data_IF_180689611334
#
_entry.id   IF_180689611334
#
_cell.length_a   1.000
_cell.length_b   1.000
_cell.length_c   1.000
_cell.angle_alpha   90.00
_cell.angle_beta   90.00
_cell.angle_gamma   90.00
#
_symmetry.space_group_name_H-M   'P 1'
#
loop_
_entity.id
_entity.type
_entity.pdbx_description
1 polymer ?
#
# COMPACT_ATOMS: atom_id res chain seq x y z
N UNK A 1 5.18 9.23 -24.93
CA UNK A 1 5.91 10.25 -25.00
C UNK A 1 4.89 11.23 -24.52
N UNK A 2 4.90 11.79 -23.25
CA UNK A 2 4.34 13.32 -22.71
C UNK A 2 5.04 14.43 -23.16
N UNK A 3 6.46 14.62 -23.16
CA UNK A 3 6.84 15.07 -24.24
C UNK A 3 8.23 15.35 -24.93
N UNK A 4 8.15 15.89 -26.08
CA UNK A 4 9.59 15.49 -26.76
C UNK A 4 10.31 16.61 -27.18
N UNK A 5 11.78 16.57 -26.71
CA UNK A 5 12.68 17.66 -26.85
C UNK A 5 12.07 19.12 -26.12
N UNK A 6 11.45 18.68 -24.92
CA UNK A 6 10.98 20.45 -24.10
C UNK A 6 9.67 20.63 -24.55
N UNK A 7 9.24 19.97 -25.37
CA UNK A 7 7.39 20.42 -26.22
C UNK A 7 6.79 19.28 -25.56
N UNK A 8 5.31 20.01 -25.32
CA UNK A 8 3.93 18.93 -25.05
C UNK A 8 4.06 18.16 -25.92
N UNK A 9 3.64 16.72 -26.08
CA UNK A 9 2.77 16.24 -27.16
C UNK A 9 0.76 16.76 -26.70
N UNK A 10 0.54 17.87 -27.41
CA UNK A 10 -0.52 18.07 -27.42
C UNK A 10 -1.89 16.55 -27.71
N UNK A 11 -1.33 16.07 -28.61
CA UNK A 11 -2.43 14.87 -28.92
C UNK A 11 -2.54 14.19 -27.60
N UNK A 12 -1.50 13.58 -26.65
CA UNK A 12 -1.56 12.98 -25.24
C UNK A 12 -1.86 13.68 -24.61
N UNK A 13 -1.76 14.85 -24.28
CA UNK A 13 -2.20 15.46 -23.43
C UNK A 13 -4.24 16.07 -23.55
N UNK A 14 -4.44 16.05 -24.79
CA UNK A 14 -6.33 15.70 -25.30
C UNK A 14 -6.86 14.58 -24.46
N UNK A 15 -5.91 13.68 -25.31
CA UNK A 15 -6.58 12.21 -24.81
C UNK A 15 -6.17 12.00 -23.42
N UNK A 16 -5.84 12.50 -22.52
CA UNK A 16 -5.45 12.22 -21.06
C UNK A 16 -7.14 12.95 -20.43
N UNK A 17 -7.03 14.28 -21.38
CA UNK A 17 -7.73 15.06 -20.89
C UNK A 17 -9.82 14.96 -20.86
N UNK A 18 -9.76 14.20 -22.26
CA UNK A 18 -11.33 13.32 -22.64
C UNK A 18 -11.12 12.53 -21.49
N UNK A 19 -10.22 11.43 -21.05
CA UNK A 19 -10.24 10.47 -20.35
C UNK A 19 -10.24 10.31 -19.26
N UNK A 20 -10.72 11.30 -18.49
CA UNK A 20 -10.42 11.79 -17.22
C UNK A 20 -11.92 12.53 -16.82
N UNK A 21 -12.19 12.47 -15.47
CA UNK A 21 -13.25 12.77 -14.98
C UNK A 21 -13.19 14.45 -14.41
N UNK A 22 -11.77 14.73 -13.44
CA UNK A 22 -11.70 15.62 -13.08
C UNK A 22 -10.11 16.02 -14.12
N UNK A 23 -9.95 16.88 -15.11
CA UNK A 23 -8.74 17.23 -15.65
C UNK A 23 -7.86 17.63 -15.17
N UNK A 24 -8.48 19.47 -14.42
CA UNK A 24 -7.31 20.11 -13.93
C UNK A 24 -6.37 19.86 -12.83
N UNK A 25 -7.29 18.68 -11.96
CA UNK A 25 -6.77 17.96 -10.48
C UNK A 25 -5.22 16.98 -11.42
N UNK A 26 -5.96 16.43 -12.32
CA UNK A 26 -5.24 15.07 -13.41
C UNK A 26 -3.74 15.37 -13.88
N UNK A 27 -3.88 17.02 -14.35
CA UNK A 27 -3.06 18.37 -15.06
C UNK A 27 -2.03 18.49 -13.93
N UNK A 28 -3.00 19.23 -12.76
CA UNK A 28 -1.48 19.55 -11.45
C UNK A 28 -0.94 18.59 -11.16
N UNK A 29 -1.59 17.71 -10.82
CA UNK A 29 -0.61 15.89 -10.72
C UNK A 29 0.88 15.85 -11.85
N UNK A 30 0.31 15.67 -13.09
CA UNK A 30 1.19 15.38 -13.97
C UNK A 30 2.20 16.86 -14.10
N UNK A 31 1.81 17.93 -13.55
CA UNK A 31 2.70 19.05 -14.02
C UNK A 31 3.79 19.43 -12.48
N UNK A 32 2.98 18.83 -11.57
CA UNK A 32 4.07 18.56 -9.73
C UNK A 32 5.13 17.54 -10.41
N UNK A 33 4.83 16.40 -11.11
CA UNK A 33 5.63 15.50 -11.12
C UNK A 33 6.65 15.68 -12.41
N UNK A 34 6.34 16.88 -13.12
CA UNK A 34 7.03 16.72 -14.26
C UNK A 34 8.16 17.90 -13.55
N UNK A 35 7.82 18.68 -12.82
CA UNK A 35 8.62 19.79 -12.31
C UNK A 35 9.97 19.06 -11.18
N UNK A 36 8.85 17.76 -10.04
CA UNK A 36 10.11 17.08 -9.59
C UNK A 36 11.04 16.83 -10.12
N UNK A 37 10.79 16.01 -11.54
CA UNK A 37 11.72 15.14 -12.25
C UNK A 37 12.73 16.08 -13.03
N UNK A 38 12.38 17.50 -13.34
CA UNK A 38 13.01 18.70 -14.01
C UNK A 38 13.86 18.88 -12.52
N UNK A 39 13.95 18.99 -11.14
CA UNK A 39 14.21 19.53 -10.34
C UNK A 39 15.49 18.63 -10.08
N UNK A 40 15.35 17.29 -10.19
CA UNK A 40 16.15 15.77 -10.38
C UNK A 40 17.28 16.15 -11.36
N UNK A 41 16.81 16.38 -12.65
CA UNK A 41 17.76 16.07 -13.52
C UNK A 41 19.08 17.24 -13.38
N UNK A 42 18.16 18.40 -13.02
CA UNK A 42 19.14 19.76 -12.44
C UNK A 42 20.45 19.35 -11.51
N UNK A 43 19.70 19.16 -10.42
CA UNK A 43 20.96 18.56 -9.02
C UNK A 43 21.70 17.23 -9.47
N UNK A 44 20.99 16.26 -10.66
CA UNK A 44 22.06 15.18 -10.74
C UNK A 44 23.11 16.05 -11.67
N UNK A 45 22.93 16.64 -12.75
CA UNK A 45 23.88 17.38 -13.64
C UNK A 45 24.39 17.91 -12.88
N UNK A 46 24.36 18.82 -11.74
CA UNK A 46 25.18 20.14 -10.65
C UNK A 46 26.49 18.57 -10.09
N UNK A 47 25.36 17.48 -9.56
CA UNK A 47 26.51 16.59 -9.25
C UNK A 47 27.66 16.12 -10.17
N UNK A 48 27.17 15.78 -10.92
CA UNK A 48 27.95 14.88 -12.57
C UNK A 48 29.01 16.49 -12.61
N UNK A 49 28.66 17.56 -13.01
CA UNK A 49 29.77 18.58 -13.40
C UNK A 49 30.84 18.71 -12.17
N UNK A 50 30.57 18.46 -10.64
CA UNK A 50 31.31 18.99 -9.52
C UNK A 50 32.39 17.81 -9.42
N UNK A 51 31.84 16.27 -9.58
CA UNK A 51 32.29 14.99 -9.14
C UNK A 51 32.92 14.43 -10.76
N UNK A 52 32.75 14.20 -11.75
CA UNK A 52 32.61 14.07 -13.07
C UNK A 52 31.62 13.39 -13.16
N UNK A 53 32.00 12.57 -14.27
CA UNK A 53 30.62 11.27 -14.94
C UNK A 53 31.11 9.94 -14.26
N UNK A 54 32.57 9.45 -13.95
CA UNK A 54 33.17 8.16 -13.77
C UNK A 54 32.62 8.21 -12.72
N UNK A 55 33.13 8.88 -11.97
CA UNK A 55 32.90 9.20 -10.69
C UNK A 55 31.28 9.27 -9.73
N UNK A 56 30.91 9.68 -10.60
CA UNK A 56 29.14 9.62 -9.90
C UNK A 56 29.00 8.52 -10.47
N UNK A 57 28.98 7.81 -11.67
CA UNK A 57 28.72 6.13 -11.54
C UNK A 57 29.24 5.53 -11.21
N UNK A 58 30.28 5.21 -10.48
CA UNK A 58 30.98 4.54 -9.34
C UNK A 58 30.64 4.71 -8.14
N UNK A 59 29.91 5.89 -7.79
CA UNK A 59 29.01 5.91 -6.32
C UNK A 59 27.91 5.43 -6.68
N UNK A 60 26.55 5.77 -7.50
CA UNK A 60 25.73 5.18 -7.93
C UNK A 60 25.87 3.50 -8.05
N UNK A 61 26.90 3.23 -8.29
CA UNK A 61 26.39 1.72 -8.12
C UNK A 61 27.33 1.30 -6.89
N UNK A 62 28.43 1.93 -5.77
CA UNK A 62 28.74 1.52 -4.52
C UNK A 62 27.50 1.57 -3.68
N UNK A 63 26.34 2.57 -3.55
CA UNK A 63 25.51 3.00 -2.99
C UNK A 63 24.55 1.36 -2.57
N UNK A 64 24.22 1.30 -3.97
CA UNK A 64 23.16 -0.24 -4.24
C UNK A 64 23.94 -1.17 -3.61
N UNK A 65 25.53 -1.39 -3.90
CA UNK A 65 26.25 -2.72 -3.47
C UNK A 65 26.54 -2.45 -2.15
N UNK A 66 26.70 -0.91 -1.21
CA UNK A 66 26.68 -1.13 0.32
C UNK A 66 25.57 -1.69 0.53
N UNK A 67 24.49 -0.99 0.22
CA UNK A 67 22.86 -1.14 0.87
C UNK A 67 23.07 -2.89 0.58
N UNK A 68 23.43 -3.36 -0.56
CA UNK A 68 23.20 -5.12 -0.41
C UNK A 68 24.38 -5.59 0.72
N UNK A 69 25.22 -4.95 0.72
CA UNK A 69 26.52 -5.89 2.17
C UNK A 69 25.71 -5.38 3.44
N UNK A 70 25.34 -4.14 3.67
CA UNK A 70 24.53 -3.59 5.07
C UNK A 70 22.69 -4.86 5.14
N UNK A 71 22.39 -4.85 4.18
CA UNK A 71 20.94 -5.98 3.99
C UNK A 71 21.24 -7.43 4.20
N UNK A 72 22.61 -7.93 3.71
CA UNK A 72 22.97 -9.02 3.98
C UNK A 72 23.47 -9.30 5.20
N UNK A 73 23.99 -8.45 5.78
CA UNK A 73 24.66 -8.18 7.13
C UNK A 73 23.06 -8.23 8.09
N UNK A 74 22.29 -7.49 8.20
CA UNK A 74 21.13 -7.69 8.85
C UNK A 74 20.30 -9.15 9.06
N UNK A 75 20.00 -9.31 7.70
CA UNK A 75 20.08 -10.96 7.50
C UNK A 75 20.47 -11.58 8.30
N UNK A 76 21.73 -11.82 8.80
CA UNK A 76 22.38 -12.84 9.14
C UNK A 76 21.92 -12.89 10.78
N UNK A 77 21.26 -11.99 11.02
CA UNK A 77 21.17 -12.14 12.94
C UNK A 77 19.95 -12.14 12.61
N UNK A 78 19.37 -12.35 11.88
CA UNK A 78 17.68 -13.28 12.19
C UNK A 78 17.35 -14.74 12.08
N UNK A 79 16.86 -15.15 12.85
CA UNK A 79 16.66 -17.09 12.93
C UNK A 79 16.60 -17.67 11.72
N UNK A 80 17.17 -18.29 11.27
CA UNK A 80 16.88 -19.29 10.32
C UNK A 80 15.56 -20.36 10.12
N UNK A 81 15.12 -20.34 9.32
CA UNK A 81 13.83 -21.22 9.72
C UNK A 81 13.08 -20.67 7.85
N UNK A 82 11.46 -21.63 8.20
CA UNK A 82 10.69 -21.38 7.55
C UNK A 82 9.38 -21.03 8.17
N UNK A 83 8.83 -20.16 7.61
CA UNK A 83 7.57 -19.15 8.48
C UNK A 83 6.38 -19.53 7.74
N UNK A 84 4.91 -19.54 7.58
CA UNK A 84 4.10 -19.90 7.29
C UNK A 84 3.20 -19.22 7.91
N UNK A 85 2.40 -18.45 6.99
CA UNK A 85 1.09 -18.02 7.73
C UNK A 85 0.03 -17.51 6.84
N UNK A 86 -1.02 -17.79 6.74
CA UNK A 86 -2.31 -17.40 6.00
C UNK A 86 -3.66 -16.49 6.49
N UNK A 87 -3.90 -15.55 5.52
CA UNK A 87 -4.99 -14.92 5.94
C UNK A 87 -5.83 -14.96 4.84
N UNK A 88 -6.98 -14.20 4.97
CA UNK A 88 -8.23 -14.28 4.38
C UNK A 88 -9.35 -12.93 4.06
N UNK A 89 -9.41 -12.65 2.52
CA UNK A 89 -10.12 -11.76 2.02
C UNK A 89 -11.66 -11.94 2.13
N UNK A 90 -12.94 -11.25 2.62
CA UNK A 90 -14.60 -11.96 2.73
C UNK A 90 -14.60 -12.23 0.91
N UNK A 91 -14.56 -11.59 -0.16
CA UNK A 91 -14.86 -11.96 -1.55
C UNK A 91 -14.22 -10.81 -2.02
N UNK A 92 -14.63 -10.75 -3.63
CA UNK A 92 -13.99 -9.84 -4.76
C UNK A 92 -14.94 -8.75 -4.90
N UNK A 93 -16.37 -8.87 -4.53
CA UNK A 93 -17.44 -7.94 -4.60
C UNK A 93 -18.24 -8.19 -5.81
N UNK A 94 -17.88 -9.41 -6.38
CA UNK A 94 -18.84 -10.04 -7.49
C UNK A 94 -19.59 -11.09 -7.41
N UNK A 95 -18.12 -12.58 -6.93
CA UNK A 95 -18.22 -14.16 -6.70
C UNK A 95 -18.44 -13.74 -5.38
N UNK A 96 -19.83 -12.89 -4.97
CA UNK A 96 -19.90 -12.99 -2.70
C UNK A 96 -19.81 -14.58 -2.07
N UNK A 97 -19.61 -14.00 -1.11
CA UNK A 97 -19.70 -15.28 -0.12
C UNK A 97 -18.33 -16.40 -0.56
N UNK A 98 -17.87 -15.74 -1.38
CA UNK A 98 -16.24 -16.70 -1.75
C UNK A 98 -14.92 -16.31 -1.32
N UNK A 99 -14.64 -16.80 -0.28
CA UNK A 99 -13.25 -16.20 0.89
C UNK A 99 -12.34 -16.25 -0.18
N UNK A 100 -11.20 -15.73 -0.35
CA UNK A 100 -9.87 -15.82 -1.03
C UNK A 100 -8.92 -15.99 -0.11
N UNK A 101 -7.74 -16.86 -0.31
CA UNK A 101 -6.65 -17.10 0.41
C UNK A 101 -5.53 -16.34 0.36
N UNK A 102 -5.22 -15.93 1.13
CA UNK A 102 -4.06 -15.56 0.97
C UNK A 102 -2.74 -16.55 1.82
N UNK A 103 -1.99 -17.11 0.82
CA UNK A 103 -0.55 -17.82 1.84
C UNK A 103 0.98 -17.19 1.75
N UNK A 104 1.72 -17.28 3.02
CA UNK A 104 2.67 -16.55 2.81
C UNK A 104 3.49 -17.48 3.48
N UNK A 105 5.10 -18.03 2.66
CA UNK A 105 6.06 -18.56 3.47
C UNK A 105 6.95 -17.76 3.36
N UNK A 106 8.02 -17.44 4.68
CA UNK A 106 9.14 -16.78 4.13
C UNK A 106 10.32 -17.95 4.72
N UNK A 107 10.88 -18.33 3.72
CA UNK A 107 12.00 -19.09 4.18
C UNK A 107 13.35 -18.31 4.41
N UNK A 108 14.26 -18.29 5.41
CA UNK A 108 15.44 -17.60 5.92
C UNK A 108 16.41 -18.47 6.19
N UNK A 109 17.18 -18.33 5.12
CA UNK A 109 18.56 -19.47 5.15
C UNK A 109 19.91 -17.92 4.92
N UNK A 110 20.95 -18.13 6.07
CA UNK A 110 21.84 -17.36 5.82
C UNK A 110 21.83 -15.99 5.93
N UNK A 111 22.01 -15.09 4.53
CA UNK A 111 22.31 -13.96 4.63
C UNK A 111 20.62 -13.61 3.08
N UNK A 112 20.15 -14.60 3.29
CA UNK A 112 19.08 -14.63 2.22
C UNK A 112 17.37 -14.83 2.85
N UNK A 113 16.70 -14.05 1.99
CA UNK A 113 15.13 -14.27 2.43
C UNK A 113 14.90 -14.82 1.16
N UNK A 114 13.93 -15.77 1.13
CA UNK A 114 12.54 -16.29 0.14
C UNK A 114 11.16 -16.01 0.67
N UNK A 115 10.36 -15.43 -0.26
CA UNK A 115 9.02 -14.95 0.03
C UNK A 115 8.48 -15.65 -0.62
N UNK A 116 7.72 -16.16 -0.61
CA UNK A 116 6.66 -17.39 -1.46
C UNK A 116 5.33 -17.25 -1.25
N UNK A 117 4.46 -17.03 -2.19
CA UNK A 117 3.01 -16.75 -2.25
C UNK A 117 2.45 -18.25 -2.71
N UNK A 118 2.84 -18.81 -3.18
CA UNK A 118 2.43 -20.25 -3.58
C UNK A 118 1.16 -20.73 -2.52
N UNK A 119 0.18 -21.23 -3.02
CA UNK A 119 -0.93 -21.96 -2.01
C UNK A 119 -2.10 -20.61 -1.97
N UNK A 120 -1.84 -19.50 -2.08
CA UNK A 120 -2.57 -18.25 -2.63
C UNK A 120 -3.95 -18.47 -3.73
N UNK A 121 -5.00 -17.90 -3.29
CA UNK A 121 -5.99 -17.97 -4.54
C UNK A 121 -5.58 -17.74 -5.88
N UNK A 122 -6.92 -18.59 -6.60
CA UNK A 122 -6.46 -18.17 -8.16
C UNK A 122 -6.81 -16.26 -8.35
N UNK A 123 -6.52 -15.97 -9.29
CA UNK A 123 -7.14 -14.55 -9.46
C UNK A 123 -8.39 -14.50 -9.92
N UNK A 124 -9.31 -13.54 -9.08
CA UNK A 124 -10.61 -13.06 -9.30
C UNK A 124 -11.20 -12.58 -10.00
N UNK A 125 -12.08 -12.45 -10.81
CA UNK A 125 -13.34 -11.42 -11.08
C UNK A 125 -13.45 -10.31 -10.95
N UNK A 126 -13.45 -9.82 -9.61
CA UNK A 126 -13.17 -8.54 -9.18
C UNK A 126 -12.03 -7.53 -9.21
N UNK A 127 -11.56 -6.61 -8.83
CA UNK A 127 -10.45 -5.59 -9.44
C UNK A 127 -9.80 -5.58 -8.45
N UNK A 128 -9.03 -6.70 -7.63
CA UNK A 128 -8.64 -6.72 -6.37
C UNK A 128 -7.02 -7.72 -6.91
N UNK A 129 -6.91 -8.28 -7.77
CA UNK A 129 -5.78 -8.90 -8.18
C UNK A 129 -4.22 -7.75 -8.33
N UNK A 130 -3.42 -8.49 -7.71
CA UNK A 130 -2.17 -8.21 -7.79
C UNK A 130 -0.99 -8.72 -9.07
N UNK A 131 -0.55 -7.32 -9.15
CA UNK A 131 0.71 -7.77 -10.68
C UNK A 131 1.85 -8.45 -9.54
N UNK A 132 2.77 -9.07 -9.65
CA UNK A 132 3.92 -9.07 -9.52
C UNK A 132 5.06 -8.57 -8.42
N UNK A 133 4.55 -6.81 -9.47
CA UNK A 133 5.65 -5.81 -9.13
C UNK A 133 4.77 -6.05 -7.45
N UNK A 134 3.56 -5.01 -7.14
CA UNK A 134 3.23 -5.38 -6.22
C UNK A 134 3.55 -6.02 -5.58
N UNK A 135 3.15 -7.65 -5.49
CA UNK A 135 3.42 -8.58 -4.19
C UNK A 135 4.78 -8.36 -4.50
N UNK A 136 5.54 -7.74 -4.95
CA UNK A 136 7.12 -7.76 -4.69
C UNK A 136 7.56 -6.90 -3.55
N UNK A 137 6.75 -5.23 -4.01
CA UNK A 137 6.50 -3.96 -3.52
C UNK A 137 6.30 -4.69 -1.60
N UNK A 138 5.06 -5.12 -1.76
CA UNK A 138 4.54 -5.76 -0.40
C UNK A 138 5.45 -6.56 0.40
N UNK A 139 6.30 -7.55 -0.06
CA UNK A 139 6.98 -8.54 0.51
C UNK A 139 8.29 -7.54 0.97
N UNK A 140 8.87 -7.17 0.06
CA UNK A 140 9.97 -6.15 0.07
C UNK A 140 9.83 -4.97 1.62
N UNK A 141 8.38 -4.44 1.18
CA UNK A 141 8.12 -3.85 2.85
C UNK A 141 8.11 -4.48 4.16
N UNK A 142 7.35 -5.74 3.96
CA UNK A 142 7.32 -6.38 4.88
C UNK A 142 8.77 -6.94 5.94
N UNK A 143 9.53 -7.39 5.01
CA UNK A 143 10.86 -7.84 5.03
C UNK A 143 11.38 -6.47 6.00
N UNK A 144 11.67 -5.05 4.97
CA UNK A 144 12.49 -3.81 5.20
C UNK A 144 11.81 -3.64 6.84
N UNK A 145 10.57 -3.78 7.41
CA UNK A 145 9.91 -3.53 8.59
C UNK A 145 10.99 -3.87 9.85
N UNK A 146 11.14 -5.29 9.40
CA UNK A 146 12.25 -5.84 10.91
C UNK A 146 13.36 -5.64 10.36
N UNK A 147 13.63 -4.95 9.70
CA UNK A 147 15.38 -4.35 9.40
C UNK A 147 15.97 -3.08 10.11
N UNK A 148 17.01 -3.30 10.46
CA UNK A 148 18.02 -1.88 11.24
C UNK A 148 17.48 -0.65 9.71
N UNK A 149 17.05 0.67 10.65
CA UNK A 149 16.32 1.43 10.27
C UNK A 149 17.35 2.16 8.79
N UNK A 150 18.62 2.12 9.23
CA UNK A 150 19.81 3.10 8.74
C UNK A 150 19.74 2.32 7.25
N UNK A 151 19.58 1.06 6.80
CA UNK A 151 19.23 0.62 5.42
C UNK A 151 18.71 1.21 4.64
N UNK A 152 19.35 1.56 3.51
CA UNK A 152 19.07 2.75 2.38
C UNK A 152 18.12 1.57 1.82
N UNK A 153 16.78 2.26 1.50
CA UNK A 153 15.74 1.79 0.46
C UNK A 153 16.07 1.89 -0.86
N UNK A 154 16.76 0.99 -1.82
CA UNK A 154 17.51 0.97 -3.11
C UNK A 154 17.44 -0.95 -3.29
N UNK A 155 17.94 -0.76 -4.83
CA UNK A 155 18.01 -2.04 -5.77
C UNK A 155 18.48 -3.31 -4.41
N UNK A 156 19.23 -2.64 -4.28
CA UNK A 156 20.93 -3.59 -3.19
C UNK A 156 20.05 -4.39 -1.95
N UNK A 157 18.50 -3.59 -1.53
CA UNK A 157 17.55 -5.01 -0.57
C UNK A 157 17.23 -5.49 -1.42
N UNK A 158 16.73 -5.51 -2.75
CA UNK A 158 15.92 -6.50 -3.30
C UNK A 158 16.88 -7.54 -3.57
N UNK A 159 17.99 -7.21 -3.68
CA UNK A 159 19.14 -8.62 -4.31
C UNK A 159 18.90 -9.85 -2.99
N UNK A 160 18.62 -9.48 -2.35
CA UNK A 160 19.16 -10.49 -1.39
C UNK A 160 17.74 -11.22 -0.56
N UNK A 161 16.62 -10.71 -1.19
CA UNK A 161 15.14 -11.25 -1.10
C UNK A 161 14.47 -11.32 -2.60
N UNK A 162 14.34 -12.81 -2.57
CA UNK A 162 13.84 -13.77 -3.67
C UNK A 162 12.43 -13.53 -2.94
N UNK A 163 11.45 -13.03 -4.33
CA UNK A 163 10.08 -12.86 -4.20
C UNK A 163 9.42 -13.84 -5.17
N UNK A 164 8.66 -14.91 -4.69
CA UNK A 164 8.04 -15.64 -6.03
C UNK A 164 6.29 -15.79 -5.69
N UNK A 165 5.44 -15.74 -7.27
CA UNK A 165 4.02 -16.19 -6.79
C UNK A 165 3.78 -16.79 -8.07
N UNK A 166 2.95 -17.85 -8.06
CA UNK A 166 2.52 -18.55 -9.54
C UNK A 166 1.53 -17.60 -10.33
N UNK A 167 1.89 -17.64 -11.62
CA UNK A 167 1.20 -17.06 -12.62
C UNK A 167 -0.61 -17.34 -12.29
N UNK A 168 -1.14 -16.28 -12.42
CA UNK A 168 -3.01 -16.53 -13.09
C UNK A 168 -3.45 -16.87 -11.02
N UNK A 169 -2.55 -16.44 -10.04
CA UNK A 169 -2.91 -16.41 -8.82
C UNK A 169 -3.77 -14.57 -8.89
N UNK A 170 -3.85 -14.21 -7.25
CA UNK A 170 -4.30 -13.05 -6.85
C UNK A 170 -3.42 -12.72 -6.60
N UNK A 171 -1.98 -12.65 -6.24
CA UNK A 171 -0.86 -12.45 -6.12
C UNK A 171 0.03 -12.40 -7.35
N UNK A 172 -0.28 -12.68 -8.73
CA UNK A 172 0.41 -12.79 -9.68
C UNK A 172 -0.22 -12.73 -10.93
N UNK A 173 -1.30 -11.82 -11.24
CA UNK A 173 -2.49 -12.00 -11.76
C UNK A 173 -1.83 -12.17 -13.61
N UNK A 174 -2.67 -12.76 -14.39
CA UNK A 174 -2.66 -12.90 -15.73
C UNK A 174 -3.38 -12.24 -16.55
N UNK A 175 -3.04 -11.26 -17.48
CA UNK A 175 -4.19 -10.75 -18.18
C UNK A 175 -5.35 -12.15 -18.65
N UNK A 176 -6.82 -11.58 -18.97
CA UNK A 176 -7.42 -10.23 -18.71
C UNK A 176 -7.77 -9.47 -16.77
N UNK A 177 -7.29 -10.24 -15.90
CA UNK A 177 -7.50 -10.21 -14.73
C UNK A 177 -7.70 -8.53 -14.13
N UNK A 178 -8.59 -7.68 -13.61
CA UNK A 178 -8.34 -6.07 -13.18
C UNK A 178 -7.87 -6.39 -12.10
N UNK A 179 -7.14 -5.25 -11.92
CA UNK A 179 -6.42 -4.71 -10.98
C UNK A 179 -6.19 -3.31 -10.23
N UNK A 180 -7.68 -3.18 -10.83
CA UNK A 180 -7.55 -1.32 -10.25
C UNK A 180 -7.54 -1.18 -8.52
N UNK A 181 -8.21 -2.34 -8.13
CA UNK A 181 -8.86 -1.99 -6.49
C UNK A 181 -7.81 -3.02 -5.76
N UNK A 182 -6.47 -3.33 -6.69
CA UNK A 182 -5.69 -4.49 -5.79
C UNK A 182 -5.18 -4.00 -4.33
N UNK A 183 -5.03 -2.40 -4.35
CA UNK A 183 -4.83 -1.94 -3.15
C UNK A 183 -5.65 -2.49 -1.52
N UNK A 184 -6.55 -2.98 -1.95
CA UNK A 184 -7.37 -3.86 -0.51
C UNK A 184 -6.54 -5.15 -0.61
N UNK A 185 -6.26 -6.15 -1.53
CA UNK A 185 -5.27 -7.47 -1.21
C UNK A 185 -3.89 -7.01 -1.10
N UNK A 186 -3.69 -5.99 -1.57
CA UNK A 186 -2.30 -5.30 -0.82
C UNK A 186 -1.64 -5.35 0.50
N UNK A 187 -3.11 -4.27 1.41
CA UNK A 187 -3.23 -4.73 2.72
C UNK A 187 -3.21 -5.81 3.58
N UNK A 188 -3.67 -6.45 2.84
CA UNK A 188 -3.95 -7.90 3.58
C UNK A 188 -2.75 -8.71 3.27
N UNK A 189 -1.93 -8.62 2.07
CA UNK A 189 -0.81 -9.76 1.89
C UNK A 189 0.36 -8.64 3.07
N UNK A 190 0.28 -7.52 2.89
CA UNK A 190 0.90 -7.23 4.05
C UNK A 190 0.84 -7.32 5.42
N UNK A 191 -0.02 -7.29 6.10
CA UNK A 191 -0.76 -8.51 7.61
C UNK A 191 -0.36 -9.76 7.18
N UNK A 192 -0.65 -10.39 5.97
CA UNK A 192 -0.12 -12.16 5.85
C UNK A 192 1.04 -12.04 6.31
N UNK A 193 2.09 -11.27 5.46
CA UNK A 193 3.36 -11.14 5.87
C UNK A 193 3.99 -11.21 7.36
N UNK A 194 3.31 -10.08 7.78
CA UNK A 194 3.53 -9.68 9.08
C UNK A 194 3.14 -11.18 10.38
N UNK A 195 2.07 -12.01 10.19
CA UNK A 195 1.82 -12.72 10.58
C UNK A 195 2.99 -14.49 10.40
N UNK A 196 3.53 -14.16 9.22
CA UNK A 196 4.36 -15.15 8.94
C UNK A 196 5.83 -14.85 9.66
N UNK A 197 5.96 -13.09 9.45
CA UNK A 197 7.01 -12.74 10.32
C UNK A 197 7.16 -12.63 12.24
N UNK A 198 5.85 -12.68 12.44
CA UNK A 198 5.48 -13.17 13.62
C UNK A 198 5.87 -14.10 14.54
N UNK A 199 5.63 -15.10 13.80
CA UNK A 199 6.44 -16.45 13.88
C UNK A 199 7.95 -16.65 13.83
N UNK A 200 7.95 -15.61 13.04
CA UNK A 200 9.96 -15.50 13.37
C UNK A 200 10.32 -14.50 14.49
N UNK A 201 9.73 -13.31 14.51
CA UNK A 201 10.22 -12.42 15.56
C UNK A 201 9.07 -12.33 16.29
N UNK A 202 9.04 -12.77 17.58
CA UNK A 202 7.30 -12.97 18.28
C UNK A 202 7.56 -11.72 19.19
N UNK A 203 8.57 -11.32 19.28
CA UNK A 203 8.88 -10.00 20.16
C UNK A 203 8.96 -8.73 19.69
N UNK A 204 8.94 -8.56 18.29
CA UNK A 204 9.38 -7.41 17.34
C UNK A 204 8.03 -6.91 16.69
N UNK A 205 7.33 -8.20 16.42
CA UNK A 205 5.80 -8.08 15.31
C UNK A 205 4.69 -8.11 15.71
N UNK A 206 3.85 -7.04 15.58
CA UNK A 206 2.36 -6.72 15.75
C UNK A 206 1.56 -7.65 15.36
N UNK A 207 0.73 -7.37 16.03
CA UNK A 207 -0.42 -8.38 15.10
C UNK A 207 -1.32 -7.89 14.09
N UNK A 208 -2.09 -8.34 13.55
CA UNK A 208 -2.55 -7.44 12.34
C UNK A 208 -3.24 -6.48 12.43
N UNK A 209 -2.92 -4.98 11.11
CA UNK A 209 -3.42 -4.35 11.33
C UNK A 209 -5.28 -4.44 10.80
N UNK A 210 -6.00 -3.46 10.86
CA UNK A 210 -7.90 -3.26 10.74
C UNK A 210 -7.88 -3.76 9.71
N UNK A 211 -7.34 -3.83 8.46
CA UNK A 211 -7.70 -4.11 6.81
C UNK A 211 -7.14 -2.99 5.78
N UNK A 212 -6.11 -2.12 6.64
CA UNK A 212 -6.19 -1.20 5.72
C UNK A 212 -7.07 -0.57 5.50
N UNK A 213 -6.69 0.82 4.43
CA UNK A 213 -7.77 1.49 4.41
C UNK A 213 -8.80 1.37 3.73
N UNK A 214 -10.13 1.50 4.03
CA UNK A 214 -11.80 1.07 3.80
C UNK A 214 -12.04 2.67 2.41
N UNK A 215 -11.72 2.28 1.45
CA UNK A 215 -11.94 3.36 0.59
C UNK A 215 -13.62 3.70 0.40
N UNK A 216 -13.51 4.99 0.32
CA UNK A 216 -14.90 5.44 -0.14
C UNK A 216 -14.83 6.45 -1.19
N UNK A 217 -15.66 6.35 -2.38
CA UNK A 217 -15.94 7.32 -3.28
C UNK A 217 -17.40 7.21 -3.65
N UNK A 218 -17.38 9.09 -3.77
CA UNK A 218 -18.59 9.65 -4.22
C UNK A 218 -18.37 10.22 -4.92
N UNK A 219 -19.28 9.87 -6.14
CA UNK A 219 -19.11 10.69 -7.39
C UNK A 219 -20.55 11.03 -8.19
N UNK A 220 -20.23 12.08 -8.66
CA UNK A 220 -21.69 12.57 -9.12
C UNK A 220 -21.81 14.47 -9.78
N UNK A 221 -22.64 15.01 -9.53
CA UNK A 221 -22.97 16.46 -10.16
C UNK A 221 -23.86 16.97 -8.95
N UNK A 222 -23.31 18.36 -8.77
CA UNK A 222 -23.41 18.96 -8.41
C UNK A 222 -25.14 19.69 -8.97
N UNK A 223 -25.87 20.46 -7.89
CA UNK A 223 -26.70 21.35 -8.47
C UNK A 223 -26.68 22.12 -10.28
N UNK A 224 -25.47 22.47 -10.01
CA UNK A 224 -25.05 23.25 -11.14
C UNK A 224 -24.49 22.92 -12.44
N UNK A 225 -24.77 21.03 -11.91
CA UNK A 225 -24.35 20.04 -13.50
C UNK A 225 -22.81 20.36 -13.40
N UNK A 226 -22.33 20.36 -12.64
CA UNK A 226 -20.76 20.03 -12.54
C UNK A 226 -20.00 18.96 -11.92
N UNK A 227 -19.28 18.18 -12.32
CA UNK A 227 -18.81 16.90 -11.55
C UNK A 227 -17.87 17.05 -10.52
N UNK A 228 -18.28 16.65 -9.62
CA UNK A 228 -17.40 16.48 -8.26
C UNK A 228 -17.16 14.88 -8.35
N UNK A 229 -15.87 14.34 -7.44
CA UNK A 229 -15.28 13.19 -7.22
C UNK A 229 -14.93 13.20 -5.77
N UNK A 230 -15.31 12.78 -5.25
CA UNK A 230 -14.97 12.60 -3.07
C UNK A 230 -14.44 11.07 -3.39
N UNK A 231 -12.67 11.12 -3.33
CA UNK A 231 -12.13 9.53 -2.63
C UNK A 231 -11.83 10.30 -1.32
N UNK A 232 -12.05 9.13 -0.71
CA UNK A 232 -11.44 8.89 0.73
C UNK A 232 -11.10 7.57 1.38
N UNK A 233 -9.65 7.72 2.01
CA UNK A 233 -9.40 6.29 2.18
C UNK A 233 -9.42 6.46 3.81
N UNK A 234 -10.49 5.61 4.28
CA UNK A 234 -10.92 5.30 5.86
C UNK A 234 -9.34 5.18 6.46
N UNK A 235 -8.50 6.05 6.90
CA UNK A 235 -6.96 5.49 8.28
C UNK A 235 -7.32 4.48 9.22
N UNK A 236 -6.43 3.54 9.08
CA UNK A 236 -7.22 2.20 10.09
C UNK A 236 -6.64 2.31 11.61
N UNK A 237 -6.42 1.15 12.22
CA UNK A 237 -5.50 1.26 13.26
C UNK A 237 -4.40 -0.41 13.45
N UNK A 238 -3.38 0.04 13.71
CA UNK A 238 -2.62 -1.06 13.78
C UNK A 238 -2.80 -2.22 15.21
N UNK A 239 -2.29 -3.31 14.76
CA UNK A 239 -2.59 -4.38 16.33
C UNK A 239 -1.66 -4.22 17.31
N UNK A 240 -2.01 -4.72 18.79
CA UNK A 240 -1.59 -4.61 19.44
C UNK A 240 0.42 -5.19 19.17
N UNK A 241 1.54 -4.21 19.87
CA UNK A 241 2.38 -5.26 19.67
C UNK A 241 2.67 -5.56 20.68
N UNK A 242 4.12 -6.43 20.78
CA UNK A 242 4.77 -6.77 21.60
C UNK A 242 5.16 -6.11 22.94
N UNK A 243 5.18 -4.92 22.72
CA UNK A 243 5.43 -3.74 23.97
C UNK A 243 4.40 -2.96 23.85
N UNK A 244 3.77 -2.41 23.54
CA UNK A 244 2.56 -1.37 23.53
C UNK A 244 1.35 -1.89 22.80
N UNK A 245 0.42 -1.34 22.97
CA UNK A 245 -1.09 -0.62 22.66
C UNK A 245 -0.61 -0.73 20.52
N UNK A 246 -1.79 -1.06 20.30
CA UNK A 246 -1.59 -0.58 18.64
C UNK A 246 -2.20 0.75 18.65
N UNK A 247 -1.45 1.31 17.23
CA UNK A 247 -2.21 3.33 17.30
C UNK A 247 -3.48 2.94 16.53
N UNK A 248 -3.99 3.76 17.22
CA UNK A 248 -5.58 4.63 16.61
C UNK A 248 -5.34 5.44 15.70
N UNK A 249 -6.09 5.64 14.34
CA UNK A 249 -6.40 6.83 13.54
C UNK A 249 -4.87 6.83 12.61
N UNK A 250 -4.55 5.60 12.35
CA UNK A 250 -3.59 5.91 11.61
C UNK A 250 -3.22 4.88 10.98
N UNK A 251 -2.63 6.06 8.90
CA UNK A 251 -2.56 4.60 8.04
C UNK A 251 -2.26 3.03 8.27
N UNK A 252 -2.40 2.42 7.69
CA UNK A 252 -1.78 1.25 7.78
C UNK A 252 -0.43 1.50 7.49
N UNK A 253 0.30 0.31 8.14
CA UNK A 253 2.84 0.66 7.93
C UNK A 253 2.33 0.99 6.45
N UNK A 254 1.93 -0.42 5.41
CA UNK A 254 1.89 -0.19 3.82
C UNK A 254 1.54 0.71 2.78
N UNK A 255 0.95 1.95 3.31
CA UNK A 255 0.96 3.47 3.07
C UNK A 255 1.15 4.41 3.90
N UNK A 256 1.49 5.37 3.14
CA UNK A 256 1.51 6.63 3.92
C UNK A 256 0.53 7.47 3.58
N UNK A 257 -0.37 7.27 4.28
CA UNK A 257 -1.71 8.42 3.95
C UNK A 257 -2.15 9.61 5.17
N UNK A 258 -2.70 11.01 5.07
CA UNK A 258 -3.19 11.28 6.50
C UNK A 258 -4.27 11.24 6.47
N UNK A 259 -5.44 11.47 7.49
CA UNK A 259 -6.77 12.01 7.32
C UNK A 259 -7.17 13.10 6.21
N UNK A 260 -8.12 13.40 5.71
CA UNK A 260 -8.47 14.79 5.13
C UNK A 260 -8.37 15.84 6.29
N UNK A 261 -8.85 16.90 6.44
CA UNK A 261 -9.11 17.75 6.90
C UNK A 261 -10.60 17.92 7.00
N UNK A 262 -11.48 17.83 8.03
CA UNK A 262 -13.38 18.15 7.27
C UNK A 262 -13.60 19.58 6.71
N UNK A 263 -13.01 20.73 6.99
CA UNK A 263 -12.98 21.85 6.26
C UNK A 263 -13.03 21.66 4.93
N UNK A 264 -11.41 20.98 4.45
CA UNK A 264 -11.09 20.95 3.11
C UNK A 264 -12.08 20.28 2.71
N UNK A 265 -13.16 18.94 3.22
CA UNK A 265 -14.12 18.08 2.60
C UNK A 265 -15.21 18.72 2.33
N UNK A 266 -15.65 19.83 3.43
CA UNK A 266 -16.89 20.07 3.52
C UNK A 266 -17.03 21.75 2.27
N UNK A 267 -15.74 22.24 2.12
CA UNK A 267 -15.25 23.62 1.50
C UNK A 267 -15.54 22.47 0.07
N UNK A 268 -14.83 21.41 -0.68
CA UNK A 268 -14.47 21.37 -1.96
C UNK A 268 -15.64 20.10 -2.21
N UNK A 269 -16.02 20.02 -2.04
CA UNK A 269 -17.26 18.38 -2.21
C UNK A 269 -18.97 18.97 -1.31
N UNK A 270 -20.07 18.38 -2.24
CA UNK A 270 -21.09 18.53 -1.72
C UNK A 270 -21.42 17.29 -0.52
N UNK A 271 -20.51 17.35 0.64
CA UNK A 271 -20.67 16.98 1.72
C UNK A 271 -20.60 17.26 2.86
N UNK A 272 -21.31 17.00 4.07
CA UNK A 272 -21.29 17.76 5.78
C UNK A 272 -20.90 16.27 6.23
N UNK A 273 -19.33 16.66 7.06
CA UNK A 273 -18.96 15.63 8.00
C UNK A 273 -19.76 16.16 9.66
N UNK A 274 -21.03 14.59 9.79
CA UNK A 274 -21.83 14.96 10.68
C UNK A 274 -20.91 14.85 12.51
N UNK A 275 -20.30 13.43 11.98
CA UNK A 275 -19.15 13.40 13.13
C UNK A 275 -18.14 12.64 12.99
N UNK A 276 -16.59 12.65 13.79
CA UNK A 276 -15.55 12.53 13.49
C UNK A 276 -15.35 11.69 15.15
N UNK A 277 -15.24 10.31 15.10
CA UNK A 277 -14.80 10.49 16.76
C UNK A 277 -14.48 8.88 16.76
N UNK A 278 -13.77 8.86 18.17
CA UNK A 278 -13.00 6.85 18.47
C UNK A 278 -14.22 6.54 18.54
N UNK A 279 -14.37 4.69 18.54
CA UNK A 279 -14.89 4.19 18.92
C UNK A 279 -14.73 3.46 20.25
N UNK A 280 -15.25 3.70 21.47
CA UNK A 280 -15.05 3.47 22.41
C UNK A 280 -15.14 1.69 22.43
N UNK A 281 -14.35 1.10 23.33
CA UNK A 281 -14.21 -0.55 23.68
C UNK A 281 -14.85 -1.30 22.50
N UNK A 282 -13.92 -1.04 20.90
CA UNK A 282 -14.25 -2.13 19.77
C UNK A 282 -12.44 -1.99 19.03
N UNK A 283 -11.36 -1.67 19.63
CA UNK A 283 -10.27 -2.23 20.30
C UNK A 283 -9.95 -3.78 19.88
N UNK A 284 -9.07 -4.15 19.29
CA UNK A 284 -9.01 -5.41 19.47
C UNK A 284 -8.44 -6.11 21.09
N UNK A 285 -9.23 -7.25 21.75
CA UNK A 285 -8.57 -7.26 22.72
C UNK A 285 -7.01 -8.05 22.84
N UNK A 286 -6.36 -7.90 23.92
CA UNK A 286 -5.10 -8.44 24.81
C UNK A 286 -4.16 -8.01 25.00
N UNK A 287 -2.98 -8.53 26.00
CA UNK A 287 -2.00 -8.04 26.90
C UNK A 287 -2.17 -6.27 26.15
N UNK A 288 -1.29 -5.97 24.76
CA UNK A 288 -1.78 -5.07 24.60
C UNK A 288 -3.08 -4.76 23.31
N UNK A 289 -3.70 -4.22 23.54
CA UNK A 289 -4.79 -3.70 22.75
C UNK A 289 -4.41 -3.31 21.25
N UNK A 290 -5.40 -3.51 20.45
CA UNK A 290 -5.15 -3.17 18.99
C UNK A 290 -5.43 -1.04 19.22
N UNK A 291 -5.54 -0.46 18.15
CA UNK A 291 -5.94 0.66 18.03
C UNK A 291 -7.24 0.80 17.99
N UNK A 292 -7.71 1.82 18.44
CA UNK A 292 -9.34 2.29 18.70
C UNK A 292 -9.68 2.66 17.19
N UNK A 293 -10.52 1.94 16.28
CA UNK A 293 -11.01 2.19 15.62
C UNK A 293 -11.92 3.72 15.41
N UNK A 294 -12.15 4.56 14.50
CA UNK A 294 -13.52 5.63 14.16
C UNK A 294 -14.24 5.68 13.57
N UNK A 295 -15.20 5.94 13.70
CA UNK A 295 -16.41 6.55 12.99
C UNK A 295 -15.79 7.88 12.39
N UNK A 296 -16.87 8.15 11.00
CA UNK A 296 -16.97 9.35 10.34
C UNK A 296 -18.49 9.05 9.76
N UNK A 297 -19.39 10.06 10.14
CA UNK A 297 -20.50 9.80 9.19
C UNK A 297 -20.75 10.84 8.28
N UNK A 298 -20.99 10.69 7.01
CA UNK A 298 -21.36 11.49 5.70
C UNK A 298 -22.68 11.91 5.65
N UNK A 299 -22.92 13.21 5.10
CA UNK A 299 -24.15 13.51 4.97
C UNK A 299 -23.92 14.28 3.30
N UNK A 300 -24.37 13.63 2.45
CA UNK A 300 -24.52 14.12 0.94
C UNK A 300 -25.73 15.25 0.83
N UNK A 301 -25.21 16.53 0.60
CA UNK A 301 -25.96 17.60 0.27
C UNK A 301 -26.45 17.93 -0.75
N UNK A 302 -26.64 16.88 -1.74
CA UNK A 302 -27.40 16.64 -3.50
C UNK A 302 -28.38 15.84 -3.42
N UNK A 303 -28.88 15.76 -4.81
CA UNK A 303 -30.11 14.98 -4.96
C UNK A 303 -29.69 13.61 -5.57
N UNK A 304 -28.11 13.38 -5.65
CA UNK A 304 -27.92 11.68 -6.34
C UNK A 304 -26.53 11.93 -6.40
N UNK A 305 -26.17 10.85 -5.93
CA UNK A 305 -24.42 10.69 -6.13
C UNK A 305 -24.42 8.65 -6.45
N UNK A 306 -23.55 8.34 -6.77
CA UNK A 306 -22.88 6.96 -6.92
C UNK A 306 -21.96 7.33 -5.87
N UNK A 307 -22.46 6.06 -4.93
CA UNK A 307 -21.73 5.78 -3.64
C UNK A 307 -20.97 4.53 -4.03
N UNK A 308 -19.86 4.37 -4.01
CA UNK A 308 -19.02 2.97 -4.34
C UNK A 308 -17.84 2.96 -2.52
N UNK A 309 -18.05 1.62 -2.00
CA UNK A 309 -17.33 1.35 -0.74
C UNK A 309 -16.76 0.73 -1.19
N UNK A 310 -15.24 0.22 -1.23
CA UNK A 310 -14.37 -0.71 -0.87
C UNK A 310 -14.14 -0.88 0.47
N UNK A 311 -13.85 -1.96 0.75
CA UNK A 311 -13.87 -2.33 2.45
C UNK A 311 -14.14 -4.19 2.66
N UNK A 312 -13.14 -4.45 3.37
CA UNK A 312 -13.12 -5.82 3.84
C UNK A 312 -13.00 -6.41 5.42
N UNK A 313 -12.59 -7.55 5.31
CA UNK A 313 -12.51 -7.63 6.62
C UNK A 313 -13.71 -7.48 7.82
N UNK A 314 -15.23 -7.49 7.11
CA UNK A 314 -16.64 -7.66 7.29
C UNK A 314 -16.64 -9.35 8.33
N UNK A 315 -16.76 -9.95 7.67
CA UNK A 315 -16.76 -12.09 8.27
C UNK A 315 -15.89 -12.16 8.94
N UNK A 316 -14.41 -12.14 8.08
CA UNK A 316 -12.94 -12.41 8.67
C UNK A 316 -12.12 -11.26 9.26
N UNK A 317 -12.29 -11.58 10.70
CA UNK A 317 -11.60 -10.41 11.63
C UNK A 317 -10.47 -10.43 11.37
N UNK A 318 -9.68 -9.38 11.54
CA UNK A 318 -7.97 -9.06 11.43
C UNK A 318 -7.86 -10.31 12.73
N UNK A 319 -6.92 -10.91 13.27
CA UNK A 319 -5.85 -11.61 13.88
C UNK A 319 -5.50 -10.84 14.81
N UNK A 320 -5.04 -11.94 15.63
CA UNK A 320 -4.69 -11.62 17.24
C UNK A 320 -3.56 -12.36 16.99
N UNK A 321 -2.46 -12.33 18.01
CA UNK A 321 -1.20 -12.74 18.22
C UNK A 321 -1.33 -12.98 19.44
N UNK A 322 -0.86 -14.15 19.92
CA UNK A 322 -0.32 -15.24 21.20
C UNK A 322 -1.58 -14.83 22.41
N UNK A 323 -2.78 -15.04 21.62
CA UNK A 323 -3.76 -15.27 22.98
C UNK A 323 -4.88 -14.28 22.42
#
# INVERSE_FOLDING_TARGET
>A
KLFRAGKPNDTMWRLIEKNVRIPVQVFGDLRAQLSACAIAEKQFIELVERFGKETTRFYMQELIDHTERLTRAALRNLPDGVFEFEDWIDDDGIDRDQPIRLYCTITKQNDSICVDWEGSSAQVKGAINCTLSFTKAVSYAAIRSVLDYDIPCNEGLFRAIEVTAPPGTVTNMVLPAACAARGLTGFRMGDCAFGALAMMLPDEVGAASDGGNSGLSIGGYDSARRPFIFVDFACGSWGGRPWADGVQGNSNMFANMASQSVELIESQNPLQILRYELIADRAGAGKYRGGVPYRRDYRFLEDEAVLQVRSDRRKIRPYGLYG
#
